data_IF_156528663630
#
_entry.id   IF_156528663630
#
_cell.length_a   1.000
_cell.length_b   1.000
_cell.length_c   1.000
_cell.angle_alpha   90.00
_cell.angle_beta   90.00
_cell.angle_gamma   90.00
#
_symmetry.space_group_name_H-M   'P 1'
#
loop_
_entity.id
_entity.type
_entity.pdbx_description
1 polymer ?
#
# COMPACT_ATOMS: atom_id res chain seq x y z
N UNK A 1 -16.98 25.61 -27.80
CA UNK A 1 -17.23 26.93 -28.24
C UNK A 1 -15.60 27.25 -28.72
N UNK A 2 -15.57 27.89 -29.97
CA UNK A 2 -14.25 27.98 -30.50
C UNK A 2 -13.61 28.88 -29.87
N UNK A 3 -12.04 28.97 -29.21
CA UNK A 3 -11.68 29.96 -28.33
C UNK A 3 -10.90 30.56 -29.55
N UNK A 4 -11.25 31.84 -29.19
CA UNK A 4 -10.76 33.21 -30.23
C UNK A 4 -9.07 33.53 -30.27
N UNK A 5 -8.59 32.90 -31.15
CA UNK A 5 -7.16 33.17 -31.44
C UNK A 5 -6.58 34.61 -31.28
N UNK A 6 -5.60 35.04 -30.89
CA UNK A 6 -5.26 36.60 -30.80
C UNK A 6 -3.96 35.97 -31.58
N UNK A 7 -3.22 37.11 -32.14
CA UNK A 7 -1.53 37.18 -32.39
C UNK A 7 -1.08 38.01 -31.33
N UNK A 8 0.55 37.32 -31.33
CA UNK A 8 1.49 37.85 -30.28
C UNK A 8 2.97 37.22 -30.54
N UNK A 9 3.62 38.34 -30.81
CA UNK A 9 5.23 37.98 -31.03
C UNK A 9 6.30 37.74 -29.74
N UNK A 10 6.73 36.79 -29.21
CA UNK A 10 7.62 36.10 -28.29
C UNK A 10 9.16 36.47 -29.14
N UNK A 11 9.86 36.79 -28.07
CA UNK A 11 11.19 36.40 -28.28
C UNK A 11 11.88 35.03 -27.39
N UNK A 12 12.00 34.06 -28.08
CA UNK A 12 12.45 32.66 -27.58
C UNK A 12 13.37 32.40 -27.78
N UNK A 13 14.99 31.71 -27.31
CA UNK A 13 15.81 30.88 -27.14
C UNK A 13 15.95 30.22 -28.70
N UNK A 14 16.81 29.89 -29.23
CA UNK A 14 16.98 29.32 -30.33
C UNK A 14 16.56 27.52 -30.24
N UNK A 15 17.33 26.79 -28.83
CA UNK A 15 16.39 26.02 -28.55
C UNK A 15 15.08 25.28 -28.15
N UNK A 16 14.43 26.55 -27.47
CA UNK A 16 13.23 26.36 -27.65
C UNK A 16 12.13 26.93 -29.17
N UNK A 17 12.85 27.27 -29.82
CA UNK A 17 12.18 27.32 -31.13
C UNK A 17 12.22 26.03 -32.05
N UNK A 18 14.00 25.56 -31.62
CA UNK A 18 14.12 23.99 -32.14
C UNK A 18 13.26 23.01 -31.47
N UNK A 19 13.19 22.97 -30.46
CA UNK A 19 11.74 22.12 -29.72
C UNK A 19 10.92 22.51 -30.67
N UNK A 20 10.41 23.17 -30.21
CA UNK A 20 8.90 23.45 -31.10
C UNK A 20 8.68 22.92 -32.49
N UNK A 21 9.76 23.49 -33.29
CA UNK A 21 9.57 22.95 -35.00
C UNK A 21 9.52 20.98 -34.48
N UNK A 22 10.40 20.79 -34.42
CA UNK A 22 10.68 19.35 -34.05
C UNK A 22 9.28 18.29 -33.53
N UNK A 23 8.68 19.08 -32.30
CA UNK A 23 7.68 18.33 -31.52
C UNK A 23 6.44 18.38 -32.82
N UNK A 24 6.15 19.82 -34.04
CA UNK A 24 5.26 20.24 -35.02
C UNK A 24 5.44 18.88 -35.80
N UNK A 25 6.56 18.71 -36.44
CA UNK A 25 6.90 18.01 -37.43
C UNK A 25 6.61 16.42 -37.07
N UNK A 26 7.21 15.68 -35.64
CA UNK A 26 6.78 14.37 -35.51
C UNK A 26 5.10 14.49 -35.18
N UNK A 27 4.42 15.33 -34.91
CA UNK A 27 3.12 15.46 -34.98
C UNK A 27 2.02 15.63 -36.14
N UNK A 28 2.79 16.42 -37.49
CA UNK A 28 2.05 16.66 -38.43
C UNK A 28 1.12 17.59 -38.53
N UNK A 29 1.42 18.61 -37.54
CA UNK A 29 0.97 19.78 -37.06
C UNK A 29 1.45 21.80 -37.46
N UNK A 30 1.04 22.82 -37.07
CA UNK A 30 1.38 23.63 -37.44
C UNK A 30 2.40 24.40 -36.13
N UNK A 31 3.73 24.82 -36.23
CA UNK A 31 4.33 25.10 -34.92
C UNK A 31 3.40 26.02 -33.94
N UNK A 32 2.25 26.87 -34.48
CA UNK A 32 1.22 27.40 -33.71
C UNK A 32 0.39 26.56 -32.72
N UNK A 33 0.38 25.24 -33.21
CA UNK A 33 -0.79 24.61 -32.45
C UNK A 33 0.07 23.15 -31.58
N UNK A 34 1.58 23.05 -32.41
CA UNK A 34 2.42 22.52 -31.36
C UNK A 34 2.48 23.40 -30.06
N UNK A 35 2.38 24.65 -29.98
CA UNK A 35 3.06 25.31 -28.65
C UNK A 35 1.75 25.18 -28.25
N UNK A 36 0.35 24.62 -28.43
CA UNK A 36 -1.10 25.13 -27.44
C UNK A 36 -1.13 23.80 -26.75
N UNK A 37 -0.24 22.49 -27.53
CA UNK A 37 -0.63 21.51 -27.35
C UNK A 37 0.43 20.98 -26.34
N UNK A 38 1.67 21.26 -26.42
CA UNK A 38 2.49 21.62 -25.26
C UNK A 38 2.21 22.29 -24.02
N UNK A 39 1.68 23.22 -24.14
CA UNK A 39 0.88 24.23 -22.87
C UNK A 39 -0.09 23.16 -22.47
N UNK A 40 -0.94 22.65 -22.94
CA UNK A 40 -1.75 21.65 -22.66
C UNK A 40 -1.79 20.77 -21.95
N UNK A 41 -0.39 19.78 -22.42
CA UNK A 41 0.01 18.68 -21.94
C UNK A 41 1.02 18.90 -20.77
N UNK A 42 1.37 20.22 -20.62
CA UNK A 42 2.51 20.83 -19.29
C UNK A 42 1.35 21.01 -18.34
N UNK A 43 0.14 21.66 -18.70
CA UNK A 43 -1.26 22.55 -17.59
C UNK A 43 -1.48 20.76 -17.39
N UNK A 44 -1.50 19.96 -18.05
CA UNK A 44 -2.15 18.15 -17.34
C UNK A 44 -1.17 16.97 -17.10
N UNK A 45 0.09 17.61 -17.61
CA UNK A 45 0.88 16.34 -16.69
C UNK A 45 1.27 15.96 -15.33
N UNK A 46 0.79 17.15 -14.11
CA UNK A 46 0.74 16.71 -12.80
C UNK A 46 -0.75 15.71 -12.87
N UNK A 47 -1.34 15.84 -13.45
CA UNK A 47 -3.02 15.82 -13.02
C UNK A 47 -2.46 13.87 -13.32
N UNK A 48 -2.42 13.71 -14.46
CA UNK A 48 -2.42 12.07 -15.60
C UNK A 48 -0.78 11.47 -14.63
N UNK A 49 0.07 12.30 -14.11
CA UNK A 49 0.98 11.92 -13.02
C UNK A 49 0.59 11.31 -11.56
N UNK A 50 -0.75 12.23 -11.25
CA UNK A 50 -1.32 11.72 -9.96
C UNK A 50 -2.09 10.94 -10.13
N UNK A 51 -2.84 10.81 -11.36
CA UNK A 51 -3.65 9.79 -11.53
C UNK A 51 -3.08 8.11 -11.06
N UNK A 52 -2.14 8.36 -12.31
CA UNK A 52 -1.13 7.01 -12.33
C UNK A 52 -0.54 6.47 -11.12
N UNK A 53 -0.12 7.27 -10.05
CA UNK A 53 0.59 7.08 -9.02
C UNK A 53 -0.59 6.49 -8.18
N UNK A 54 -2.07 7.19 -8.11
CA UNK A 54 -3.36 6.69 -7.53
C UNK A 54 -3.42 5.08 -8.07
N UNK A 55 -3.40 4.45 -9.34
CA UNK A 55 -3.97 3.88 -10.27
C UNK A 55 -2.85 2.95 -9.01
N UNK A 56 -1.76 2.82 -9.45
CA UNK A 56 -0.30 2.36 -8.98
C UNK A 56 -0.64 1.65 -7.67
N UNK A 57 -0.73 2.59 -6.42
CA UNK A 57 -0.90 2.63 -4.95
C UNK A 57 -2.24 1.84 -4.90
N UNK A 58 -3.39 2.30 -5.69
CA UNK A 58 -4.70 1.15 -5.18
C UNK A 58 -4.34 0.05 -5.68
N UNK A 59 -3.77 -0.42 -6.87
CA UNK A 59 -3.42 -1.91 -7.14
C UNK A 59 -3.01 -2.34 -6.20
N UNK A 60 -1.68 -2.23 -5.68
CA UNK A 60 -0.38 -2.72 -4.44
C UNK A 60 -0.91 -2.66 -3.49
N UNK A 61 -1.75 -1.35 -2.73
CA UNK A 61 -3.00 -1.47 -1.54
C UNK A 61 -4.06 -2.49 -1.29
N UNK A 62 -4.44 -2.91 -2.62
CA UNK A 62 -5.69 -3.82 -3.17
C UNK A 62 -5.34 -4.86 -2.40
N UNK A 63 -4.29 -5.74 -3.37
CA UNK A 63 -3.70 -6.86 -3.15
C UNK A 63 -3.58 -7.26 -1.31
N UNK A 64 -2.33 -6.07 -0.95
CA UNK A 64 -2.13 -6.38 0.01
C UNK A 64 -3.10 -6.57 1.54
N UNK A 65 -3.83 -5.49 1.39
CA UNK A 65 -4.99 -5.43 2.63
C UNK A 65 -6.32 -6.75 2.28
N UNK A 66 -6.60 -7.17 0.95
CA UNK A 66 -7.05 -8.32 0.77
C UNK A 66 -6.53 -9.83 1.51
N UNK A 67 -4.95 -9.73 1.16
CA UNK A 67 -4.52 -10.75 2.19
C UNK A 67 -4.46 -10.50 3.57
N UNK A 68 -4.43 -9.60 3.89
CA UNK A 68 -4.14 -9.20 5.58
C UNK A 68 -6.16 -9.41 6.01
N UNK A 69 -6.63 -8.87 5.32
CA UNK A 69 -8.48 -9.42 5.59
C UNK A 69 -8.96 -10.41 5.51
N UNK A 70 -7.99 -11.54 4.54
CA UNK A 70 -8.39 -12.80 4.44
C UNK A 70 -7.45 -13.59 5.71
N UNK A 71 -6.20 -13.01 6.09
CA UNK A 71 -5.63 -13.94 7.26
C UNK A 71 -6.27 -13.67 8.93
N UNK A 72 -6.73 -11.98 8.28
CA UNK A 72 -8.05 -11.88 9.36
C UNK A 72 -9.22 -12.73 9.63
N UNK A 73 -9.61 -12.51 8.97
CA UNK A 73 -10.88 -13.49 9.20
C UNK A 73 -11.11 -15.15 9.23
N UNK A 74 -9.72 -15.91 8.84
CA UNK A 74 -9.14 -17.01 9.21
C UNK A 74 -9.35 -17.47 10.32
N UNK A 75 -8.19 -15.99 11.41
CA UNK A 75 -7.82 -16.32 12.53
C UNK A 75 -9.44 -15.62 13.32
N UNK A 76 -10.14 -14.65 13.16
CA UNK A 76 -11.16 -14.80 13.95
C UNK A 76 -11.98 -15.89 13.90
N UNK A 77 -12.08 -16.64 12.55
CA UNK A 77 -13.67 -18.08 12.27
C UNK A 77 -12.70 -18.61 13.23
N UNK A 78 -11.26 -19.03 13.56
CA UNK A 78 -10.46 -20.10 14.37
C UNK A 78 -10.68 -19.74 15.91
N UNK A 79 -10.71 -18.43 16.23
CA UNK A 79 -11.00 -18.17 17.48
C UNK A 79 -12.17 -18.36 18.35
N UNK A 80 -13.34 -18.08 17.10
CA UNK A 80 -14.82 -18.53 17.82
C UNK A 80 -14.99 -20.05 17.52
N UNK A 81 -14.22 -20.62 16.81
CA UNK A 81 -13.96 -22.35 17.19
C UNK A 81 -13.82 -22.61 18.54
N UNK A 82 -12.57 -22.46 18.53
CA UNK A 82 -11.86 -22.22 19.93
C UNK A 82 -12.61 -21.59 21.12
N UNK A 83 -13.75 -20.91 21.19
CA UNK A 83 -14.37 -20.18 22.22
C UNK A 83 -15.50 -21.12 22.23
N UNK A 84 -16.02 -22.13 20.89
CA UNK A 84 -17.20 -22.96 21.15
C UNK A 84 -16.70 -24.52 21.68
N UNK A 85 -15.07 -24.53 21.27
CA UNK A 85 -14.73 -25.63 22.36
C UNK A 85 -14.80 -25.73 23.41
N UNK A 86 -13.96 -24.20 23.95
CA UNK A 86 -14.23 -24.10 25.42
C UNK A 86 -15.23 -23.98 26.17
N UNK A 87 -16.09 -23.55 25.73
CA UNK A 87 -17.69 -23.80 25.91
C UNK A 87 -18.48 -24.71 26.01
N UNK A 88 -18.08 -25.99 25.23
CA UNK A 88 -18.40 -27.25 25.40
C UNK A 88 -17.66 -27.73 26.54
N UNK A 89 -16.30 -27.33 26.66
CA UNK A 89 -15.44 -28.11 27.62
C UNK A 89 -16.11 -27.90 28.88
N UNK A 90 -16.31 -26.04 29.02
CA UNK A 90 -17.25 -25.60 30.33
C UNK A 90 -18.28 -26.73 30.79
N UNK A 91 -19.04 -26.70 30.05
CA UNK A 91 -20.60 -27.29 30.09
C UNK A 91 -20.35 -28.55 30.42
N UNK A 92 -19.85 -29.36 29.72
CA UNK A 92 -19.55 -31.17 29.90
C UNK A 92 -18.95 -31.52 30.95
N UNK A 93 -18.31 -30.00 31.74
CA UNK A 93 -17.66 -30.64 33.06
C UNK A 93 -18.13 -30.08 33.81
N UNK A 94 -19.40 -29.17 33.70
CA UNK A 94 -20.12 -28.70 34.78
C UNK A 94 -19.41 -27.50 35.79
N UNK A 95 -18.64 -27.03 35.03
CA UNK A 95 -17.98 -26.40 36.03
C UNK A 95 -18.63 -25.13 36.09
N UNK A 96 -18.58 -24.66 37.85
CA UNK A 96 -19.34 -23.95 38.24
C UNK A 96 -18.82 -22.06 38.30
N UNK A 97 -17.46 -21.73 38.27
CA UNK A 97 -16.76 -20.62 37.73
C UNK A 97 -15.50 -20.83 36.93
N UNK A 98 -15.71 -19.96 36.07
CA UNK A 98 -13.93 -19.33 35.61
C UNK A 98 -12.82 -19.32 36.34
N UNK A 99 -12.16 -19.73 36.26
CA UNK A 99 -11.07 -19.69 37.11
C UNK A 99 -10.24 -18.54 36.29
N UNK A 100 -9.94 -17.36 36.71
CA UNK A 100 -9.43 -15.86 36.57
C UNK A 100 -7.74 -15.80 36.41
N UNK A 101 -6.78 -15.46 35.41
CA UNK A 101 -5.39 -15.11 35.80
C UNK A 101 -5.04 -14.43 37.05
N UNK A 102 -6.11 -13.64 37.46
CA UNK A 102 -5.99 -12.56 38.91
C UNK A 102 -6.54 -13.51 39.90
N UNK A 103 -6.81 -14.34 39.69
CA UNK A 103 -7.00 -15.28 40.83
C UNK A 103 -5.75 -16.29 41.30
N UNK A 104 -5.82 -17.16 40.09
CA UNK A 104 -4.78 -18.09 39.63
C UNK A 104 -3.99 -17.64 38.84
N UNK A 105 -2.43 -17.53 38.67
CA UNK A 105 -1.89 -17.88 37.32
C UNK A 105 -1.43 -19.42 37.41
N UNK A 106 -1.11 -20.50 36.79
CA UNK A 106 -0.31 -21.09 36.73
C UNK A 106 0.79 -21.34 36.26
N UNK A 107 1.87 -22.53 36.91
CA UNK A 107 2.81 -21.84 36.08
C UNK A 107 2.80 -22.77 34.85
N UNK A 108 2.22 -23.33 34.17
CA UNK A 108 1.72 -23.75 33.01
C UNK A 108 1.33 -22.52 32.25
N UNK A 109 0.61 -21.80 32.53
CA UNK A 109 0.77 -20.19 32.02
C UNK A 109 1.58 -19.12 31.73
N UNK A 110 2.66 -19.22 32.99
CA UNK A 110 3.28 -18.77 33.18
C UNK A 110 4.85 -19.28 31.67
N UNK A 111 4.96 -20.41 31.74
CA UNK A 111 5.61 -21.04 30.57
C UNK A 111 4.86 -20.21 29.22
N UNK A 112 3.63 -20.68 29.21
CA UNK A 112 3.20 -20.51 27.66
C UNK A 112 3.47 -18.76 27.62
N UNK A 113 3.37 -18.37 28.30
CA UNK A 113 3.63 -16.92 28.13
C UNK A 113 4.90 -16.17 27.71
N UNK A 114 6.54 -16.61 28.46
CA UNK A 114 7.84 -16.61 28.15
C UNK A 114 7.35 -17.72 27.02
N UNK A 115 7.10 -18.71 26.46
CA UNK A 115 7.41 -19.72 25.07
C UNK A 115 6.45 -18.81 24.09
N UNK A 116 5.62 -17.74 24.03
CA UNK A 116 4.84 -16.36 23.31
C UNK A 116 5.65 -15.66 22.89
N UNK A 117 6.31 -15.27 23.89
CA UNK A 117 7.41 -14.09 23.78
C UNK A 117 8.17 -14.09 23.27
N UNK A 118 8.85 -15.24 23.44
CA UNK A 118 10.46 -16.03 22.72
C UNK A 118 10.02 -15.72 21.36
N UNK A 119 8.96 -16.59 20.99
CA UNK A 119 8.70 -16.73 19.32
C UNK A 119 7.95 -15.36 18.26
N UNK A 120 7.54 -14.25 19.60
CA UNK A 120 7.32 -13.20 19.40
C UNK A 120 8.65 -12.15 18.92
N UNK A 121 9.75 -12.45 19.71
CA UNK A 121 11.12 -11.81 19.94
C UNK A 121 12.03 -12.58 18.25
N UNK A 122 12.23 -13.51 18.62
CA UNK A 122 12.81 -14.83 17.54
C UNK A 122 11.84 -14.17 15.80
N UNK A 123 10.82 -14.45 15.88
CA UNK A 123 10.22 -13.83 14.48
C UNK A 123 10.45 -12.53 14.20
N UNK A 124 10.48 -11.51 15.09
CA UNK A 124 11.19 -9.98 15.05
C UNK A 124 12.69 -10.32 14.82
N UNK A 125 13.50 -10.75 15.13
CA UNK A 125 14.85 -11.40 14.76
C UNK A 125 14.79 -11.47 13.37
N UNK A 126 14.54 -12.68 12.80
CA UNK A 126 14.82 -13.24 11.72
C UNK A 126 14.09 -12.21 10.50
N UNK A 127 13.28 -11.08 10.98
CA UNK A 127 12.90 -10.18 10.05
C UNK A 127 13.71 -9.43 10.00
N UNK A 128 14.24 -8.64 10.86
CA UNK A 128 15.46 -7.54 10.87
C UNK A 128 16.32 -8.17 10.12
N UNK A 129 16.99 -9.60 10.14
CA UNK A 129 18.25 -10.39 9.31
C UNK A 129 17.48 -10.42 8.19
N UNK A 130 17.01 -10.75 7.49
CA UNK A 130 16.64 -10.58 6.00
C UNK A 130 16.28 -9.26 5.63
N UNK A 131 16.64 -8.32 6.48
CA UNK A 131 16.42 -7.19 5.71
C UNK A 131 17.99 -6.27 5.82
N UNK A 132 18.65 -6.81 6.75
CA UNK A 132 20.18 -6.62 6.54
C UNK A 132 20.61 -7.06 5.60
N UNK A 133 20.48 -8.63 5.55
CA UNK A 133 20.96 -9.40 4.54
C UNK A 133 20.67 -8.91 2.86
N UNK A 134 19.92 -8.25 2.46
CA UNK A 134 19.40 -7.96 1.52
C UNK A 134 19.90 -6.34 1.37
N UNK A 135 20.06 -6.01 2.21
CA UNK A 135 20.87 -4.20 1.94
C UNK A 135 22.32 -4.43 1.80
N UNK A 136 22.77 -5.72 1.91
CA UNK A 136 24.48 -5.47 1.88
C UNK A 136 24.49 -6.16 0.29
N UNK A 137 23.50 -7.13 -0.38
CA UNK A 137 23.60 -7.43 -1.46
C UNK A 137 23.47 -6.73 -2.81
N UNK A 138 23.26 -5.29 -2.29
CA UNK A 138 22.96 -4.55 -3.43
C UNK A 138 23.98 -3.09 -3.64
#
# INVERSE_FOLDING_TARGET
>A
MSKKKMDKTYYLNENTVAYIKEYAEEKGIKPSHALERIISEHQNQNHDLLEQIKGAVKEVVHEDLGRIRAGTNLADKHTRMLLQFANHYFTVNKFERLATTNQFLSKGMVQAEEFVKDQISNARMKKLERQKGTSDSN
#
